data_IF_068432642673
#
_entry.id   IF_068432642673
#
_cell.length_a   1.000
_cell.length_b   1.000
_cell.length_c   1.000
_cell.angle_alpha   90.00
_cell.angle_beta   90.00
_cell.angle_gamma   90.00
#
_symmetry.space_group_name_H-M   'P 1'
#
loop_
_entity.id
_entity.type
_entity.pdbx_description
1 polymer ?
#
# COMPACT_ATOMS: atom_id res chain seq x y z
N UNK A 1 28.48 3.25 18.20
CA UNK A 1 27.57 4.57 17.39
C UNK A 1 27.47 3.33 16.16
N UNK A 2 25.88 3.99 15.80
CA UNK A 2 24.85 3.50 15.00
C UNK A 2 24.40 2.06 14.63
N UNK A 3 23.36 2.00 15.21
CA UNK A 3 22.38 0.54 15.63
C UNK A 3 21.24 0.57 13.94
N UNK A 4 21.56 1.85 14.03
CA UNK A 4 20.33 2.00 12.48
C UNK A 4 21.18 2.47 11.35
N UNK A 5 22.37 1.83 10.89
CA UNK A 5 23.01 1.67 9.45
C UNK A 5 22.58 0.24 9.31
N UNK A 6 22.55 0.45 7.24
CA UNK A 6 22.92 -0.59 7.09
C UNK A 6 23.61 -1.76 7.06
N UNK A 7 24.96 -0.90 8.33
CA UNK A 7 26.19 -1.96 8.37
C UNK A 7 26.15 -2.56 10.35
N UNK A 8 24.93 -2.22 10.64
CA UNK A 8 24.74 -2.63 12.22
C UNK A 8 23.81 -3.34 12.63
N UNK A 9 22.44 -3.50 11.61
CA UNK A 9 21.17 -3.83 11.79
C UNK A 9 21.01 -5.46 12.54
N UNK A 10 20.43 -5.65 13.08
CA UNK A 10 19.64 -6.43 14.18
C UNK A 10 19.44 -7.35 13.58
N UNK A 11 18.86 -7.22 11.87
CA UNK A 11 18.11 -7.55 10.71
C UNK A 11 18.97 -8.25 9.66
N UNK A 12 20.35 -7.95 9.73
CA UNK A 12 21.55 -8.21 8.88
C UNK A 12 22.47 -9.49 9.75
N UNK A 13 22.48 -9.30 10.81
CA UNK A 13 22.79 -10.30 12.10
C UNK A 13 22.10 -11.93 11.86
N UNK A 14 20.76 -11.62 12.42
CA UNK A 14 20.04 -12.75 11.97
C UNK A 14 20.39 -13.29 10.54
N UNK A 15 19.61 -12.85 9.61
CA UNK A 15 19.51 -13.44 8.15
C UNK A 15 21.52 -13.84 7.88
N UNK A 16 22.12 -13.26 8.15
CA UNK A 16 23.50 -13.20 7.82
C UNK A 16 23.78 -15.46 8.62
N UNK A 17 22.81 -14.99 9.73
CA UNK A 17 23.56 -16.05 10.79
C UNK A 17 22.71 -17.73 9.91
N UNK A 18 21.33 -17.43 9.53
CA UNK A 18 19.96 -17.91 8.73
C UNK A 18 20.56 -18.62 7.30
N UNK A 19 20.67 -17.69 6.71
CA UNK A 19 20.55 -17.84 5.16
C UNK A 19 22.06 -17.55 4.67
N UNK A 20 22.88 -17.30 5.14
CA UNK A 20 24.21 -17.01 4.82
C UNK A 20 24.44 -15.93 3.69
N UNK A 21 25.74 -14.89 3.69
CA UNK A 21 26.08 -13.85 2.89
C UNK A 21 25.79 -13.97 1.54
N UNK A 22 25.59 -15.51 0.82
CA UNK A 22 25.21 -15.69 -0.86
C UNK A 22 23.91 -15.33 -1.16
N UNK A 23 22.93 -15.43 -0.32
CA UNK A 23 21.65 -15.81 -0.83
C UNK A 23 21.14 -13.75 -0.32
N UNK A 24 21.76 -13.18 -0.30
CA UNK A 24 20.95 -11.56 0.32
C UNK A 24 20.93 -10.62 -1.23
N UNK A 25 19.83 -10.13 -1.45
CA UNK A 25 19.84 -9.63 -2.42
C UNK A 25 21.05 -8.05 -2.11
N UNK A 26 21.63 -7.68 -3.28
CA UNK A 26 22.95 -6.88 -3.09
C UNK A 26 22.59 -5.66 -4.21
N UNK A 27 21.28 -5.00 -4.22
CA UNK A 27 20.99 -4.22 -5.10
C UNK A 27 21.75 -2.67 -4.81
N UNK A 28 21.99 -2.53 -3.72
CA UNK A 28 22.17 -1.18 -3.13
C UNK A 28 23.95 -1.03 -2.69
N UNK A 29 24.37 -2.28 -3.12
CA UNK A 29 25.79 -2.32 -2.35
C UNK A 29 25.99 -2.52 -0.81
N UNK A 30 25.16 -2.79 -0.20
CA UNK A 30 25.07 -3.86 0.86
C UNK A 30 24.03 -4.49 0.76
N UNK A 31 24.36 -6.25 1.30
CA UNK A 31 24.04 -7.19 1.26
C UNK A 31 22.42 -7.04 1.78
N UNK A 32 20.83 -6.73 1.50
CA UNK A 32 19.92 -6.78 2.18
C UNK A 32 18.68 -7.15 1.54
N UNK A 33 17.79 -7.95 2.17
CA UNK A 33 16.86 -8.49 1.50
C UNK A 33 15.31 -7.62 2.13
N UNK A 34 14.20 -6.92 1.12
CA UNK A 34 13.48 -6.05 1.92
C UNK A 34 12.24 -7.19 2.72
N UNK A 35 12.24 -8.41 1.78
CA UNK A 35 11.61 -9.65 2.38
C UNK A 35 12.07 -10.58 3.39
N UNK A 36 13.04 -10.01 4.19
CA UNK A 36 13.43 -10.99 5.56
C UNK A 36 12.02 -11.04 6.35
N UNK A 37 12.43 -12.21 7.30
CA UNK A 37 11.42 -12.69 8.25
C UNK A 37 10.90 -11.49 9.04
N UNK A 38 11.11 -10.23 9.39
CA UNK A 38 10.49 -9.37 10.12
C UNK A 38 9.54 -8.65 9.43
N UNK A 39 10.04 -8.46 8.37
CA UNK A 39 9.18 -7.17 7.14
C UNK A 39 8.00 -8.42 7.06
N UNK A 40 8.29 -9.77 6.64
CA UNK A 40 6.91 -10.40 6.71
C UNK A 40 6.28 -11.27 7.60
N UNK A 41 5.89 -10.78 8.92
CA UNK A 41 6.15 -10.76 10.29
C UNK A 41 5.04 -9.36 10.70
N UNK A 42 5.80 -8.54 10.53
CA UNK A 42 4.92 -7.22 9.94
C UNK A 42 4.14 -6.95 9.14
N UNK A 43 3.69 -7.51 8.23
CA UNK A 43 3.22 -7.84 7.11
C UNK A 43 2.01 -8.64 6.88
N UNK A 44 2.04 -9.77 7.83
CA UNK A 44 1.09 -10.59 8.45
C UNK A 44 0.24 -10.00 9.74
N UNK A 45 0.70 -9.51 10.39
CA UNK A 45 0.20 -8.18 11.68
C UNK A 45 -0.63 -7.19 11.35
N UNK A 46 -0.46 -6.77 9.71
CA UNK A 46 -1.08 -5.31 9.35
C UNK A 46 -2.30 -6.08 8.90
N UNK A 47 -2.43 -7.55 8.11
CA UNK A 47 -3.22 -8.14 7.14
C UNK A 47 -3.95 -8.56 8.31
N UNK A 48 -3.66 -8.96 9.58
CA UNK A 48 -4.51 -9.93 10.57
C UNK A 48 -5.09 -8.23 11.50
N UNK A 49 -4.65 -7.62 11.55
CA UNK A 49 -5.30 -6.10 12.10
C UNK A 49 -6.52 -5.71 11.46
N UNK A 50 -6.44 -5.46 9.82
CA UNK A 50 -7.40 -4.81 8.98
C UNK A 50 -8.55 -6.66 8.97
N UNK A 51 -8.06 -7.67 9.35
CA UNK A 51 -9.10 -8.48 8.66
C UNK A 51 -9.75 -8.62 10.13
N UNK A 52 -9.16 -8.27 11.42
CA UNK A 52 -9.89 -8.20 12.67
C UNK A 52 -10.78 -6.96 12.74
N UNK A 53 -10.38 -6.14 12.44
CA UNK A 53 -11.42 -4.93 12.30
C UNK A 53 -12.43 -4.91 11.57
N UNK A 54 -12.87 -5.68 10.27
CA UNK A 54 -13.81 -6.00 9.19
C UNK A 54 -14.54 -6.64 9.88
N UNK A 55 -14.06 -8.15 10.77
CA UNK A 55 -14.78 -8.83 11.81
C UNK A 55 -15.81 -8.03 12.49
N UNK A 56 -14.46 -7.20 13.42
CA UNK A 56 -15.35 -6.25 14.34
C UNK A 56 -16.43 -5.20 14.22
N UNK A 57 -16.01 -4.52 12.45
CA UNK A 57 -17.00 -4.05 11.99
C UNK A 57 -18.24 -4.51 11.51
N UNK A 58 -18.60 -5.83 10.94
CA UNK A 58 -19.71 -6.83 11.14
C UNK A 58 -20.60 -7.37 11.87
N UNK A 59 -20.02 -7.36 13.33
CA UNK A 59 -20.44 -7.82 14.42
C UNK A 59 -21.74 -7.28 15.44
N UNK A 60 -21.13 -5.90 15.32
CA UNK A 60 -22.27 -5.27 16.02
C UNK A 60 -23.17 -4.31 15.36
N UNK A 61 -24.39 -4.02 15.68
CA UNK A 61 -24.69 -3.10 14.81
C UNK A 61 -24.94 -1.65 15.07
N UNK A 62 -24.04 -1.31 16.41
CA UNK A 62 -24.15 0.53 16.89
C UNK A 62 -22.99 0.57 16.18
N UNK A 63 -23.15 1.43 15.12
CA UNK A 63 -22.00 2.09 14.37
C UNK A 63 -21.46 2.88 15.24
N UNK A 64 -22.11 4.32 15.89
CA UNK A 64 -21.70 5.20 17.10
C UNK A 64 -20.28 4.60 17.61
N UNK A 65 -20.78 3.65 17.96
CA UNK A 65 -19.50 2.67 19.25
C UNK A 65 -18.82 2.48 18.39
N UNK A 66 -18.47 2.18 17.37
CA UNK A 66 -17.31 1.17 16.31
C UNK A 66 -16.86 2.57 16.13
N UNK A 67 -17.11 3.45 15.52
CA UNK A 67 -16.18 4.67 15.21
C UNK A 67 -15.72 5.22 16.43
N UNK A 68 -16.09 4.90 18.16
CA UNK A 68 -15.42 5.68 18.89
C UNK A 68 -14.20 5.26 19.21
N UNK A 69 -14.54 3.32 19.01
CA UNK A 69 -13.73 2.49 19.64
C UNK A 69 -12.49 2.24 18.65
N UNK A 70 -12.39 2.62 17.32
CA UNK A 70 -11.32 3.07 15.95
C UNK A 70 -10.79 3.57 16.60
N UNK A 71 -11.62 5.03 16.78
CA UNK A 71 -10.88 6.33 16.92
C UNK A 71 -9.75 5.93 18.22
N UNK A 72 -10.36 5.67 19.07
CA UNK A 72 -9.70 5.39 20.66
C UNK A 72 -9.25 4.25 20.43
N UNK A 73 -8.78 3.55 19.63
CA UNK A 73 -7.87 2.15 19.71
C UNK A 73 -6.60 2.91 18.60
N UNK A 74 -6.93 3.55 17.27
CA UNK A 74 -5.86 3.79 16.49
C UNK A 74 -5.28 5.53 16.77
N UNK A 75 -5.68 6.19 18.24
CA UNK A 75 -5.16 7.12 18.87
C UNK A 75 -4.07 6.22 20.05
N UNK A 76 -5.15 5.21 20.44
CA UNK A 76 -3.55 4.25 21.64
C UNK A 76 -2.34 3.77 20.58
N UNK A 77 -2.86 3.02 19.84
CA UNK A 77 -1.89 2.44 19.10
C UNK A 77 -0.63 3.46 18.43
N UNK A 78 -1.26 4.74 18.17
CA UNK A 78 -0.45 6.07 17.69
C UNK A 78 0.78 6.59 18.70
N UNK A 79 -0.08 6.30 19.47
CA UNK A 79 0.42 7.03 21.34
C UNK A 79 1.92 5.81 21.18
N UNK A 80 1.18 4.48 20.93
CA UNK A 80 2.47 3.48 21.70
C UNK A 80 3.48 2.97 20.58
N UNK A 81 3.23 3.84 19.31
CA UNK A 81 3.97 3.50 17.89
C UNK A 81 5.22 4.51 18.16
N UNK A 82 4.75 5.76 18.76
CA UNK A 82 5.53 6.82 19.07
C UNK A 82 6.30 6.85 19.96
N UNK A 83 6.01 6.09 21.24
CA UNK A 83 6.77 5.73 22.51
C UNK A 83 8.07 4.65 21.84
N UNK A 84 7.32 3.45 20.95
CA UNK A 84 8.06 2.13 20.74
C UNK A 84 9.11 2.73 19.40
N UNK A 85 8.72 4.05 18.78
CA UNK A 85 10.15 4.56 17.76
C UNK A 85 11.39 5.05 18.41
N UNK A 86 11.03 5.44 19.71
CA UNK A 86 12.26 5.89 20.85
C UNK A 86 13.30 4.67 20.53
N UNK A 87 12.63 3.18 20.68
CA UNK A 87 13.78 1.85 20.87
C UNK A 87 13.98 1.47 19.70
N UNK A 88 12.74 1.51 18.49
CA UNK A 88 13.05 1.27 16.82
C UNK A 88 12.68 2.13 16.23
N UNK A 89 13.40 2.86 15.38
CA UNK A 89 13.54 4.17 14.40
C UNK A 89 12.27 3.36 13.62
N UNK A 90 11.40 4.19 13.02
CA UNK A 90 10.90 4.47 11.72
C UNK A 90 11.56 4.20 10.66
N UNK A 91 11.50 3.13 10.09
CA UNK A 91 12.24 3.14 8.67
C UNK A 91 11.22 2.22 7.52
N UNK A 92 10.80 2.91 6.53
CA UNK A 92 9.75 2.16 5.65
C UNK A 92 10.31 1.31 5.02
N UNK A 93 11.93 1.12 4.54
CA UNK A 93 12.38 0.42 3.77
C UNK A 93 13.07 -0.75 4.42
N UNK A 94 12.77 -0.85 5.63
CA UNK A 94 13.15 -1.92 6.31
C UNK A 94 11.31 -2.94 6.98
N UNK A 95 10.30 -1.90 6.52
CA UNK A 95 9.44 -2.29 7.40
C UNK A 95 8.72 -2.35 8.84
N UNK A 96 9.86 -1.29 9.86
CA UNK A 96 10.27 -1.96 10.94
C UNK A 96 8.69 -1.66 11.59
N UNK A 97 8.88 -2.71 13.11
CA UNK A 97 7.78 -2.55 13.72
C UNK A 97 6.56 -1.56 13.60
N UNK A 98 7.89 -0.74 14.46
CA UNK A 98 7.57 0.90 14.68
C UNK A 98 6.35 1.38 13.33
N UNK A 99 6.68 1.68 12.04
CA UNK A 99 6.29 1.97 10.94
C UNK A 99 4.70 0.97 10.79
N UNK A 100 5.32 -0.45 11.58
CA UNK A 100 3.64 -0.92 10.87
C UNK A 100 2.45 -0.96 12.02
N UNK A 101 2.78 -0.78 12.94
CA UNK A 101 1.84 0.09 14.25
C UNK A 101 1.50 1.58 13.97
N UNK A 102 2.02 2.52 13.37
CA UNK A 102 2.06 3.65 12.68
C UNK A 102 0.81 3.20 11.37
N UNK A 103 1.44 2.84 10.60
CA UNK A 103 0.37 2.11 10.04
C UNK A 103 -0.78 1.63 10.26
N UNK A 104 -1.04 0.51 11.14
CA UNK A 104 -2.11 0.60 11.67
C UNK A 104 -2.74 1.57 12.08
N UNK A 105 -2.70 2.28 12.97
CA UNK A 105 -2.53 3.71 13.91
C UNK A 105 -3.51 4.14 12.84
N UNK A 106 -3.09 4.99 11.88
CA UNK A 106 -3.43 5.70 10.83
C UNK A 106 -4.80 5.11 10.18
N UNK A 107 -4.71 3.80 9.33
CA UNK A 107 -5.83 2.93 9.10
C UNK A 107 -7.20 2.82 10.12
N UNK A 108 -6.96 3.10 11.06
CA UNK A 108 -8.21 2.62 12.31
C UNK A 108 -8.81 4.14 12.28
N UNK A 109 -7.54 4.72 12.49
CA UNK A 109 -8.56 6.39 12.21
C UNK A 109 -9.14 6.94 11.45
N UNK A 110 -8.48 6.73 10.17
CA UNK A 110 -9.07 6.81 8.80
C UNK A 110 -10.27 6.52 8.61
N UNK A 111 -10.47 4.65 8.83
CA UNK A 111 -11.62 4.20 8.72
C UNK A 111 -12.50 4.92 9.68
N UNK A 112 -12.67 5.48 10.73
CA UNK A 112 -13.04 5.97 11.98
C UNK A 112 -13.70 7.11 11.20
N UNK A 113 -12.80 7.77 10.87
CA UNK A 113 -13.27 9.08 10.30
C UNK A 113 -14.44 8.75 9.02
N UNK A 114 -13.76 7.90 8.01
CA UNK A 114 -14.69 7.62 6.97
C UNK A 114 -16.04 6.97 7.13
N UNK A 115 -15.90 6.28 8.24
CA UNK A 115 -17.31 5.71 8.82
C UNK A 115 -18.49 6.92 9.40
N UNK A 116 -17.68 8.23 9.51
CA UNK A 116 -18.90 8.98 10.24
C UNK A 116 -18.73 9.81 8.54
N UNK A 117 -18.49 10.17 7.69
CA UNK A 117 -19.21 10.09 6.11
C UNK A 117 -19.51 9.90 5.50
N UNK A 118 -20.01 8.32 6.11
CA UNK A 118 -20.46 7.15 5.33
C UNK A 118 -22.25 7.22 5.39
N UNK A 119 -22.89 7.63 4.46
CA UNK A 119 -23.83 7.65 4.88
C UNK A 119 -24.88 6.10 5.41
N UNK A 120 -25.90 6.16 6.47
CA UNK A 120 -26.39 4.98 7.10
C UNK A 120 -27.49 4.25 6.03
N UNK A 121 -27.47 5.20 4.82
CA UNK A 121 -28.31 4.22 3.68
C UNK A 121 -27.44 2.96 3.01
N UNK A 122 -28.19 2.24 2.71
CA UNK A 122 -27.46 0.85 1.84
C UNK A 122 -26.81 1.09 0.45
N UNK A 123 -26.84 2.59 0.17
CA UNK A 123 -26.03 3.20 -1.25
C UNK A 123 -24.86 4.25 -0.54
N UNK A 124 -23.58 3.56 -0.71
CA UNK A 124 -22.37 4.70 -0.73
C UNK A 124 -22.98 6.15 -1.37
N UNK A 125 -21.99 7.06 -1.45
CA UNK A 125 -22.18 7.98 -2.25
C UNK A 125 -21.47 8.04 -3.53
N UNK A 126 -21.21 8.82 -4.59
CA UNK A 126 -20.70 8.24 -5.64
C UNK A 126 -18.76 8.34 -5.28
N UNK A 127 -18.67 8.94 -4.61
CA UNK A 127 -17.26 8.59 -4.63
C UNK A 127 -16.55 7.29 -3.66
N UNK A 128 -17.47 7.39 -2.72
CA UNK A 128 -17.40 6.12 -1.51
C UNK A 128 -17.52 4.76 -2.90
N UNK A 129 -18.01 5.08 -4.06
CA UNK A 129 -18.62 3.81 -4.74
C UNK A 129 -17.17 3.78 -5.79
N UNK A 130 -16.86 5.00 -5.97
CA UNK A 130 -15.32 4.97 -6.99
C UNK A 130 -14.51 4.44 -6.17
N UNK A 131 -14.17 4.65 -4.75
CA UNK A 131 -13.02 4.00 -4.04
C UNK A 131 -13.06 2.02 -3.96
N UNK A 132 -14.93 1.87 -3.59
CA UNK A 132 -15.17 0.58 -3.65
C UNK A 132 -15.04 -0.36 -5.18
N UNK A 133 -15.10 0.24 -5.83
CA UNK A 133 -14.86 -0.23 -7.13
C UNK A 133 -13.30 -0.36 -7.52
N UNK A 134 -12.52 -0.05 -7.00
CA UNK A 134 -10.82 0.17 -7.24
C UNK A 134 -10.63 -1.27 -6.02
N UNK A 135 -11.52 -1.19 -4.51
CA UNK A 135 -11.50 -1.82 -3.58
C UNK A 135 -11.75 -3.78 -4.13
N UNK A 136 -12.62 -3.53 -4.60
CA UNK A 136 -13.15 -5.02 -4.99
C UNK A 136 -12.27 -5.97 -5.94
N UNK A 137 -11.61 -5.19 -6.55
CA UNK A 137 -10.41 -6.13 -7.79
C UNK A 137 -8.90 -5.51 -7.54
N UNK A 138 -8.51 -5.45 -6.54
CA UNK A 138 -7.51 -4.75 -5.83
C UNK A 138 -6.29 -5.76 -6.44
N UNK A 139 -6.00 -7.37 -6.61
CA UNK A 139 -5.36 -7.43 -7.49
C UNK A 139 -5.25 -7.65 -9.21
N UNK A 140 -6.55 -7.51 -9.59
CA UNK A 140 -6.74 -7.51 -10.97
C UNK A 140 -6.40 -6.55 -11.72
N UNK A 141 -6.75 -5.03 -10.80
CA UNK A 141 -5.83 -3.74 -11.51
C UNK A 141 -4.73 -3.62 -11.15
N UNK A 142 -4.05 -4.66 -10.04
CA UNK A 142 -2.68 -4.51 -9.64
C UNK A 142 -1.74 -5.06 -10.82
N UNK A 143 -2.37 -6.18 -10.72
CA UNK A 143 -1.22 -7.20 -12.00
C UNK A 143 -1.80 -6.55 -13.44
N UNK A 144 -2.87 -6.29 -14.09
CA UNK A 144 -3.52 -5.17 -15.03
C UNK A 144 -1.73 -4.07 -15.19
N UNK A 145 -1.64 -2.78 -14.18
CA UNK A 145 -1.06 -2.08 -14.00
C UNK A 145 0.42 -2.72 -14.39
N UNK A 146 0.95 -3.59 -13.73
CA UNK A 146 2.23 -3.89 -13.55
C UNK A 146 2.37 -4.76 -14.81
N UNK A 147 1.63 -5.21 -15.48
CA UNK A 147 2.15 -6.07 -16.86
C UNK A 147 1.85 -4.85 -17.99
N UNK A 148 0.71 -3.86 -18.09
CA UNK A 148 0.50 -3.03 -19.04
C UNK A 148 1.96 -1.82 -19.14
N UNK A 149 2.48 -1.30 -17.75
CA UNK A 149 3.55 -1.09 -17.43
C UNK A 149 4.87 -1.30 -18.10
N UNK A 150 4.73 -2.64 -17.80
CA UNK A 150 5.71 -3.65 -18.49
C UNK A 150 5.68 -3.78 -19.99
N UNK A 151 4.73 -3.74 -20.61
CA UNK A 151 4.32 -4.14 -21.97
C UNK A 151 4.34 -2.79 -22.10
N UNK A 152 4.22 -1.66 -21.95
CA UNK A 152 4.26 0.20 -22.47
C UNK A 152 5.81 0.14 -22.69
N UNK A 153 6.84 -0.12 -21.64
CA UNK A 153 8.19 -0.04 -21.42
C UNK A 153 8.90 -0.96 -22.78
N UNK A 154 8.63 -2.08 -22.50
CA UNK A 154 9.21 -3.38 -23.68
C UNK A 154 9.10 -2.90 -24.71
N UNK A 155 7.93 -2.60 -25.36
CA UNK A 155 7.68 -2.65 -26.67
C UNK A 155 8.14 -1.47 -27.21
N UNK A 156 9.12 -1.45 -27.94
CA UNK A 156 10.18 -0.47 -29.05
C UNK A 156 9.49 0.01 -29.75
N UNK A 157 9.57 1.57 -30.26
CA UNK A 157 9.01 1.97 -31.60
C UNK A 157 9.95 3.12 -31.68
N UNK A 158 10.79 2.64 -32.72
CA UNK A 158 12.08 2.89 -32.77
C UNK A 158 13.26 3.36 -31.97
N UNK A 159 13.46 3.95 -31.98
CA UNK A 159 14.53 4.13 -30.74
C UNK A 159 13.87 4.64 -28.79
N UNK A 160 12.27 4.50 -29.15
CA UNK A 160 12.06 4.71 -27.50
C UNK A 160 11.43 3.84 -27.59
N UNK A 161 10.68 3.83 -25.82
CA UNK A 161 9.60 3.10 -25.21
C UNK A 161 8.18 3.60 -26.36
N UNK A 162 6.99 2.80 -26.29
CA UNK A 162 5.56 3.13 -26.28
C UNK A 162 5.18 4.34 -25.46
N UNK A 163 5.51 4.13 -24.10
CA UNK A 163 5.54 4.80 -22.91
C UNK A 163 5.82 6.35 -23.48
N UNK A 164 7.46 6.20 -23.29
CA UNK A 164 8.12 7.67 -23.91
C UNK A 164 7.08 8.78 -25.10
N UNK A 165 6.99 7.95 -25.63
CA UNK A 165 6.45 8.46 -26.92
C UNK A 165 4.82 8.64 -27.05
N UNK A 166 4.11 8.26 -26.21
CA UNK A 166 2.76 8.89 -25.51
C UNK A 166 2.71 9.59 -24.32
N UNK A 167 4.15 9.94 -23.71
CA UNK A 167 4.63 11.29 -22.73
C UNK A 167 4.90 12.00 -23.63
N UNK A 168 6.01 12.01 -24.58
CA UNK A 168 5.99 12.82 -25.42
C UNK A 168 5.23 13.62 -26.33
N UNK A 169 4.04 13.02 -26.66
CA UNK A 169 2.83 13.84 -27.84
C UNK A 169 2.25 14.34 -27.06
N UNK A 170 1.60 14.04 -25.88
CA UNK A 170 0.35 14.06 -25.24
C UNK A 170 0.46 14.89 -23.75
N UNK A 171 1.58 14.91 -23.38
CA UNK A 171 1.76 15.27 -21.69
C UNK A 171 3.20 16.15 -21.70
N UNK A 172 3.80 16.21 -22.63
CA UNK A 172 5.31 17.07 -22.41
C UNK A 172 4.89 18.88 -22.44
N UNK A 173 3.72 18.68 -23.18
CA UNK A 173 3.85 20.66 -23.27
C UNK A 173 3.21 21.43 -21.64
N UNK A 174 2.88 19.97 -21.07
CA UNK A 174 2.00 21.04 -19.37
C UNK A 174 3.66 20.87 -18.29
N UNK A 175 5.14 20.52 -19.19
CA UNK A 175 6.18 20.63 -18.31
C UNK A 175 6.31 19.45 -17.67
N UNK A 176 7.90 19.12 -17.36
CA UNK A 176 8.20 18.28 -16.64
C UNK A 176 7.37 17.42 -15.52
N UNK A 177 7.31 17.82 -14.31
CA UNK A 177 6.66 17.42 -13.36
C UNK A 177 4.94 17.51 -13.23
N UNK A 178 4.07 18.27 -14.00
CA UNK A 178 2.93 18.53 -14.17
C UNK A 178 2.78 17.18 -15.52
N UNK A 179 3.23 17.04 -16.61
CA UNK A 179 3.42 16.36 -17.28
C UNK A 179 3.30 14.56 -16.73
N UNK A 180 4.13 14.62 -15.78
CA UNK A 180 4.46 13.19 -15.69
C UNK A 180 3.51 12.76 -14.29
N UNK A 181 2.90 13.59 -13.48
CA UNK A 181 1.35 13.60 -13.10
C UNK A 181 0.66 13.20 -13.65
N UNK A 182 0.08 14.41 -14.59
CA UNK A 182 -0.89 13.75 -15.32
C UNK A 182 -0.94 12.57 -16.20
N UNK A 183 -0.20 12.51 -16.43
CA UNK A 183 -0.11 10.97 -16.96
C UNK A 183 -0.05 9.86 -16.43
N UNK A 184 0.39 9.99 -15.02
CA UNK A 184 0.28 9.11 -13.61
C UNK A 184 -1.28 9.04 -13.22
N UNK A 185 -2.07 9.94 -13.59
CA UNK A 185 -3.07 10.18 -13.15
C UNK A 185 -4.29 9.39 -13.96
N UNK A 186 -4.00 10.09 -15.42
CA UNK A 186 -4.56 9.41 -16.17
C UNK A 186 -4.47 7.63 -16.91
N UNK A 187 -3.09 6.98 -16.50
CA UNK A 187 -2.72 5.94 -15.94
C UNK A 187 -3.70 4.81 -14.97
N UNK A 188 -3.44 5.44 -14.49
CA UNK A 188 -4.55 4.91 -13.23
C UNK A 188 -5.78 5.18 -13.25
N UNK A 189 -6.51 5.94 -13.51
CA UNK A 189 -7.65 6.22 -14.22
C UNK A 189 -8.20 5.31 -15.11
N UNK A 190 -7.27 4.79 -16.10
CA UNK A 190 -7.35 3.80 -17.24
C UNK A 190 -7.81 2.27 -16.47
N UNK A 191 -6.68 2.08 -15.48
CA UNK A 191 -6.68 0.82 -14.68
C UNK A 191 -7.94 0.27 -14.27
N UNK A 192 -8.32 1.95 -12.87
CA UNK A 192 -9.64 1.72 -12.65
C UNK A 192 -10.97 1.91 -13.61
N UNK A 193 -10.76 1.90 -14.46
CA UNK A 193 -11.82 1.81 -15.91
C UNK A 193 -12.05 0.80 -16.12
N UNK A 194 -11.18 -0.04 -16.48
CA UNK A 194 -11.10 -1.44 -16.55
C UNK A 194 -11.85 -2.64 -15.11
N UNK A 195 -10.92 -2.22 -14.33
CA UNK A 195 -11.75 -2.49 -12.83
C UNK A 195 -13.21 -2.41 -12.92
N UNK A 196 -13.96 -1.05 -12.94
CA UNK A 196 -15.25 -0.87 -13.06
C UNK A 196 -15.70 -1.36 -14.15
N UNK A 197 -15.08 -1.72 -15.64
CA UNK A 197 -16.04 -2.54 -16.18
C UNK A 197 -16.34 -4.07 -16.02
N UNK A 198 -15.32 -4.48 -14.97
CA UNK A 198 -14.65 -5.83 -14.28
C UNK A 198 -16.21 -5.72 -13.50
N UNK A 199 -16.31 -4.73 -12.55
CA UNK A 199 -17.42 -5.01 -11.45
C UNK A 199 -18.82 -5.00 -11.95
N UNK A 200 -18.93 -4.36 -13.22
CA UNK A 200 -19.86 -4.39 -13.89
C UNK A 200 -20.32 -5.29 -14.29
N UNK A 201 -19.59 -6.03 -14.92
CA UNK A 201 -19.75 -7.63 -15.67
C UNK A 201 -19.61 -8.89 -14.14
N UNK A 202 -19.47 -8.33 -12.66
CA UNK A 202 -19.41 -8.93 -11.91
C UNK A 202 -18.36 -10.11 -12.00
N UNK A 203 -17.45 -9.98 -12.67
CA UNK A 203 -16.34 -10.74 -12.63
C UNK A 203 -15.14 -10.47 -11.51
N UNK A 204 -15.00 -11.01 -10.37
CA UNK A 204 -14.21 -11.39 -9.15
C UNK A 204 -13.65 -12.13 -9.08
N UNK A 205 -12.15 -11.76 -9.65
CA UNK A 205 -11.34 -12.87 -9.25
C UNK A 205 -10.74 -12.70 -7.17
N UNK A 206 -11.27 -13.54 -7.20
CA UNK A 206 -11.45 -14.35 -5.47
C UNK A 206 -10.15 -15.55 -5.99
N UNK A 207 -9.32 -14.90 -5.30
CA UNK A 207 -8.40 -16.01 -5.70
C UNK A 207 -7.53 -16.21 -4.05
#
# INVERSE_FOLDING_TARGET
SNYLSLEGNAVRALDLHLFGAAHLYSGEGIPFDPEGLLSTLTCIANVAAGHATGVYLQRDKNEKNKRIDLMLLGATLFFVACVWSLAFPVNKKLWTSSFALLTISFDLMILGILLAFLPKGKRLPRWGQFFATAGKNPLAIYLLSQLLLTALFILPVGNTSVWEIIYNSAFVWMGAHLGSLTMALVYALFCWSVGYLMERKKVYWNV
#
